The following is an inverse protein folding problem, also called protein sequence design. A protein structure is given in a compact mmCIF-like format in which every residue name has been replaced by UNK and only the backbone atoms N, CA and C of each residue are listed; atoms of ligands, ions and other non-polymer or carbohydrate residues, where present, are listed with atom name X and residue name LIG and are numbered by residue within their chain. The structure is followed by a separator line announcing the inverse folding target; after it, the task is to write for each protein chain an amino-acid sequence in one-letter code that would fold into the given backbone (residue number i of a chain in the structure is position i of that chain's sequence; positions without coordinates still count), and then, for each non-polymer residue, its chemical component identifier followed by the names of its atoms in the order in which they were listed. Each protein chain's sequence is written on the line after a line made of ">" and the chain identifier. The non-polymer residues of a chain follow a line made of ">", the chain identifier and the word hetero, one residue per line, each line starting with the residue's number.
data_IF_307817407049
#
_entry.id   IF_307817407049
#
_cell.length_a   1.000
_cell.length_b   1.000
_cell.length_c   1.000
_cell.angle_alpha   90.00
_cell.angle_beta   90.00
_cell.angle_gamma   90.00
#
_symmetry.space_group_name_H-M   'P 1'
#
loop_
_entity.id
_entity.type
_entity.pdbx_description
1 polymer ?
#
# COMPACT_ATOMS: atom_id res chain seq x y z
N UNK A 1 -42.38 86.98 -1.90
CA UNK A 1 -42.91 85.89 -0.77
C UNK A 1 -42.40 84.58 -0.69
N UNK A 2 -41.40 84.27 -1.88
CA UNK A 2 -41.06 82.62 -2.28
C UNK A 2 -39.70 82.93 -1.48
N UNK A 3 -38.91 84.04 -1.77
CA UNK A 3 -37.40 84.32 -1.15
C UNK A 3 -37.33 84.37 0.46
N UNK A 4 -38.44 84.79 0.99
CA UNK A 4 -38.39 84.91 2.53
C UNK A 4 -38.85 82.91 2.98
N UNK A 5 -39.67 82.65 2.79
CA UNK A 5 -39.77 80.90 3.06
C UNK A 5 -38.85 80.15 2.49
N UNK A 6 -38.07 80.12 1.50
CA UNK A 6 -36.63 80.10 1.62
C UNK A 6 -35.16 80.29 2.28
N UNK A 7 -35.41 81.38 2.66
CA UNK A 7 -34.41 82.17 3.62
C UNK A 7 -34.85 81.36 4.85
N UNK A 8 -36.19 81.24 5.54
CA UNK A 8 -36.61 80.16 6.75
C UNK A 8 -36.07 79.06 6.95
N UNK A 9 -36.12 78.28 5.49
CA UNK A 9 -36.13 77.09 5.79
C UNK A 9 -34.61 76.72 5.80
N UNK A 10 -33.66 77.63 5.01
CA UNK A 10 -32.36 77.57 5.42
C UNK A 10 -31.61 77.88 6.25
N UNK A 11 -32.15 79.13 7.04
CA UNK A 11 -32.54 79.29 8.59
C UNK A 11 -32.39 78.28 9.32
N UNK A 12 -33.51 77.22 8.94
CA UNK A 12 -33.65 76.07 10.05
C UNK A 12 -32.68 74.71 9.73
N UNK A 13 -32.51 74.83 8.39
CA UNK A 13 -31.25 73.52 8.35
C UNK A 13 -29.75 74.06 8.61
N UNK A 14 -29.47 75.09 9.34
CA UNK A 14 -28.46 75.85 9.64
C UNK A 14 -28.48 75.82 10.71
N UNK A 15 -29.78 75.90 11.34
CA UNK A 15 -29.52 75.65 12.89
C UNK A 15 -29.48 74.09 13.37
N UNK A 16 -30.39 73.46 12.45
CA UNK A 16 -30.29 72.09 12.35
C UNK A 16 -28.65 71.14 12.33
N UNK A 17 -27.92 71.84 11.52
CA UNK A 17 -26.68 71.31 11.07
C UNK A 17 -25.55 71.82 12.40
N UNK A 18 -25.99 73.02 12.79
CA UNK A 18 -25.30 73.62 13.96
C UNK A 18 -25.46 72.82 15.71
N UNK A 19 -26.92 72.36 15.15
CA UNK A 19 -27.32 71.63 17.00
C UNK A 19 -26.71 70.52 16.65
N UNK A 20 -26.67 69.53 15.84
CA UNK A 20 -26.04 68.61 15.60
C UNK A 20 -24.31 68.18 15.69
N UNK A 21 -23.75 69.22 15.24
CA UNK A 21 -22.62 69.43 15.86
C UNK A 21 -22.12 69.78 16.90
N UNK A 22 -23.33 70.15 17.95
CA UNK A 22 -23.02 70.47 18.98
C UNK A 22 -22.47 72.04 19.28
N UNK A 23 -22.79 72.83 18.64
CA UNK A 23 -22.49 74.27 18.38
C UNK A 23 -23.33 75.50 18.79
N UNK A 24 -24.72 75.00 18.60
CA UNK A 24 -25.72 75.28 19.21
C UNK A 24 -26.70 74.30 20.72
N UNK A 25 -26.93 75.37 21.62
CA UNK A 25 -27.70 74.57 22.82
C UNK A 25 -28.91 74.68 22.37
N UNK A 26 -29.89 73.51 23.20
CA UNK A 26 -31.70 73.37 22.80
C UNK A 26 -31.95 74.34 23.41
N UNK A 27 -32.69 75.18 22.17
CA UNK A 27 -33.52 75.97 22.20
C UNK A 27 -32.86 77.49 22.08
N UNK A 28 -31.89 77.88 21.59
CA UNK A 28 -30.86 79.00 21.17
C UNK A 28 -30.63 79.31 19.61
N UNK A 29 -31.84 78.92 19.14
CA UNK A 29 -32.13 79.23 17.45
C UNK A 29 -31.72 80.76 16.85
N UNK A 30 -30.60 80.60 16.25
CA UNK A 30 -30.22 81.61 14.91
C UNK A 30 -30.74 81.94 14.27
N UNK A 31 -32.06 83.35 14.13
CA UNK A 31 -32.99 83.88 13.14
C UNK A 31 -31.58 84.43 12.38
N UNK A 32 -31.65 83.71 10.99
CA UNK A 32 -30.85 84.71 10.16
C UNK A 32 -31.72 84.81 8.96
N UNK A 33 -33.22 84.81 9.15
CA UNK A 33 -34.20 85.51 8.05
C UNK A 33 -34.22 86.87 8.47
N UNK A 34 -34.19 87.19 9.97
CA UNK A 34 -34.34 88.73 10.55
C UNK A 34 -34.14 89.17 11.65
N UNK A 35 -32.53 89.78 11.84
CA UNK A 35 -31.60 89.08 12.83
C UNK A 35 -31.84 90.02 14.01
N UNK A 36 -32.97 90.71 13.91
CA UNK A 36 -33.52 91.91 15.06
C UNK A 36 -34.15 93.16 14.35
N UNK A 37 -35.40 94.07 15.21
CA UNK A 37 -35.50 95.14 15.12
C UNK A 37 -34.59 96.33 15.27
N UNK A 38 -33.87 96.26 16.35
CA UNK A 38 -33.46 96.99 16.98
C UNK A 38 -31.99 96.98 16.87
N UNK A 39 -31.15 98.18 16.82
CA UNK A 39 -29.81 98.04 16.72
C UNK A 39 -28.92 97.31 17.69
N UNK A 40 -29.60 96.51 18.85
CA UNK A 40 -29.18 96.01 20.04
C UNK A 40 -29.28 94.52 19.86
N UNK A 41 -30.60 94.20 19.02
CA UNK A 41 -30.89 93.07 18.64
C UNK A 41 -30.40 92.82 17.92
N UNK A 42 -30.02 93.06 16.83
CA UNK A 42 -28.99 92.68 15.33
C UNK A 42 -27.52 92.42 16.06
N UNK A 43 -26.89 93.63 17.11
CA UNK A 43 -26.18 92.89 17.37
C UNK A 43 -25.84 91.83 18.26
N UNK A 44 -26.70 91.48 19.30
CA UNK A 44 -26.99 90.26 20.17
C UNK A 44 -26.94 89.09 19.07
N UNK A 45 -27.96 89.08 18.11
CA UNK A 45 -28.03 88.24 17.08
C UNK A 45 -26.57 87.79 16.55
N UNK A 46 -25.79 88.48 16.19
CA UNK A 46 -24.11 88.73 15.53
C UNK A 46 -23.46 87.82 16.49
N UNK A 47 -23.42 88.77 17.58
CA UNK A 47 -22.65 88.32 18.35
C UNK A 47 -22.98 86.78 18.92
N UNK A 48 -23.91 86.16 18.73
CA UNK A 48 -24.30 84.21 18.87
C UNK A 48 -23.82 84.01 17.31
N UNK A 49 -23.89 84.66 16.08
CA UNK A 49 -23.06 83.86 15.08
C UNK A 49 -21.78 83.96 14.99
N UNK A 50 -20.89 84.79 15.77
CA UNK A 50 -19.63 85.06 15.91
C UNK A 50 -19.13 84.21 17.08
N UNK A 51 -20.22 84.05 18.09
CA UNK A 51 -19.58 82.92 18.92
C UNK A 51 -19.63 81.43 18.53
N UNK A 52 -20.13 80.91 17.31
CA UNK A 52 -20.56 79.85 16.76
C UNK A 52 -19.15 79.80 15.57
N UNK A 53 -19.06 81.01 14.88
CA UNK A 53 -17.88 80.71 14.39
C UNK A 53 -16.35 80.50 14.87
N UNK A 54 -16.52 80.98 15.96
CA UNK A 54 -15.56 81.49 16.78
C UNK A 54 -15.42 79.64 17.21
N UNK A 55 -16.13 79.19 17.77
CA UNK A 55 -16.20 77.51 18.22
C UNK A 55 -16.17 76.93 17.06
N UNK A 56 -16.35 77.21 15.29
CA UNK A 56 -16.35 76.34 14.47
C UNK A 56 -14.70 76.60 13.82
N UNK A 57 -14.12 77.59 14.58
CA UNK A 57 -12.34 77.97 14.22
C UNK A 57 -11.95 77.25 15.11
N UNK A 58 -12.41 77.19 16.64
CA UNK A 58 -11.48 76.68 17.58
C UNK A 58 -11.47 75.36 17.74
N UNK A 59 -12.65 74.56 17.06
CA UNK A 59 -12.65 73.26 16.87
C UNK A 59 -11.91 72.51 15.64
N UNK A 60 -12.21 73.58 14.68
CA UNK A 60 -10.90 73.17 13.71
C UNK A 60 -9.61 72.92 13.70
N UNK A 61 -9.09 73.97 14.15
CA UNK A 61 -7.89 74.41 14.30
C UNK A 61 -6.85 73.44 15.84
N UNK A 62 -7.97 73.42 17.07
CA UNK A 62 -7.49 72.36 18.15
C UNK A 62 -7.58 70.88 17.37
N UNK A 63 -8.22 70.67 16.55
CA UNK A 63 -8.86 68.99 16.45
C UNK A 63 -9.21 68.15 15.01
N UNK A 64 -9.59 69.51 14.15
CA UNK A 64 -9.96 69.16 12.83
C UNK A 64 -8.79 68.67 11.76
N UNK A 65 -8.02 69.18 11.84
CA UNK A 65 -6.55 68.72 11.21
C UNK A 65 -6.69 67.91 11.55
N UNK A 66 -6.01 67.37 12.89
CA UNK A 66 -5.47 66.21 13.51
C UNK A 66 -6.20 64.91 13.30
N UNK A 67 -7.32 65.49 13.41
CA UNK A 67 -8.37 63.81 13.59
C UNK A 67 -8.63 63.60 11.96
N UNK A 68 -8.10 64.33 11.12
CA UNK A 68 -8.79 63.74 9.71
C UNK A 68 -7.22 63.18 9.44
N UNK A 69 -5.93 63.78 9.69
CA UNK A 69 -4.84 63.41 9.23
C UNK A 69 -4.81 62.32 10.17
N UNK A 70 -5.00 61.97 11.25
CA UNK A 70 -5.03 60.62 12.38
C UNK A 70 -6.04 59.16 11.07
N UNK A 71 -7.44 60.21 10.72
CA UNK A 71 -7.57 59.06 9.96
C UNK A 71 -7.49 58.81 9.07
N UNK A 72 -6.76 59.92 8.09
CA UNK A 72 -6.24 59.42 7.00
C UNK A 72 -5.10 58.18 7.31
N UNK A 73 -3.92 58.91 8.30
CA UNK A 73 -3.10 57.91 8.58
C UNK A 73 -3.15 55.95 9.01
N UNK A 74 -4.68 55.92 9.82
CA UNK A 74 -5.56 54.64 10.18
C UNK A 74 -5.47 54.35 8.84
N UNK A 75 -6.56 54.71 7.88
CA UNK A 75 -7.02 54.33 6.56
C UNK A 75 -5.32 53.77 5.77
N UNK A 76 -4.27 54.66 5.60
CA UNK A 76 -3.47 53.90 4.92
C UNK A 76 -2.18 52.90 5.72
N UNK A 77 -2.43 52.87 6.90
CA UNK A 77 -2.41 52.16 7.57
C UNK A 77 -2.63 50.76 7.44
N UNK A 78 -3.88 50.48 7.60
CA UNK A 78 -5.11 49.50 7.33
C UNK A 78 -4.91 49.27 5.96
N UNK A 79 -5.02 49.75 4.99
CA UNK A 79 -4.89 49.60 3.85
C UNK A 79 -2.91 48.56 3.63
N UNK A 80 -2.09 49.08 3.89
CA UNK A 80 -1.09 48.81 4.15
C UNK A 80 -0.84 47.39 4.80
N UNK A 81 -1.72 47.41 5.71
CA UNK A 81 -1.79 45.94 6.39
C UNK A 81 -2.33 44.90 5.79
N UNK A 82 -3.30 45.29 5.09
CA UNK A 82 -4.33 43.78 4.37
C UNK A 82 -3.43 43.78 2.73
N UNK A 83 -2.61 44.96 2.37
CA UNK A 83 -1.57 44.36 1.24
C UNK A 83 -0.85 43.62 1.60
N UNK A 84 -0.10 43.57 3.02
CA UNK A 84 0.79 43.07 3.46
C UNK A 84 0.30 41.06 3.54
N UNK A 85 -0.84 41.25 4.29
CA UNK A 85 -1.55 39.80 4.57
C UNK A 85 -1.77 39.33 3.13
N UNK A 86 -2.26 39.77 1.72
CA UNK A 86 -2.87 39.58 0.74
C UNK A 86 -1.53 39.28 0.09
N UNK A 87 -0.63 39.32 0.21
CA UNK A 87 0.78 39.09 -0.28
C UNK A 87 1.29 38.00 0.49
N UNK A 88 1.35 38.05 1.52
CA UNK A 88 1.69 36.83 2.26
C UNK A 88 0.73 35.58 2.03
N UNK A 89 -0.21 35.58 2.15
CA UNK A 89 -1.59 34.78 1.45
C UNK A 89 -1.47 34.58 0.24
N UNK A 90 -1.00 35.39 -0.93
CA UNK A 90 -0.56 34.73 -2.44
C UNK A 90 0.38 34.17 -2.47
N UNK A 91 1.82 34.47 -1.60
CA UNK A 91 3.30 33.66 -1.49
C UNK A 91 2.52 32.11 -1.41
N UNK A 92 1.41 32.04 -0.16
CA UNK A 92 1.37 31.07 0.58
C UNK A 92 0.49 30.04 -0.45
N UNK A 93 -0.62 30.48 -1.12
CA UNK A 93 -1.62 29.90 -2.03
C UNK A 93 -0.47 29.50 -3.44
N UNK A 94 0.38 30.17 -3.61
CA UNK A 94 1.69 29.85 -4.62
C UNK A 94 2.37 28.47 -4.84
N UNK A 95 3.06 28.61 -3.29
CA UNK A 95 3.61 27.51 -2.95
C UNK A 95 2.92 26.09 -2.00
N UNK A 96 1.75 26.04 -2.30
CA UNK A 96 0.65 25.30 -1.72
C UNK A 96 0.17 24.93 -3.14
N UNK A 97 -0.08 25.65 -4.25
CA UNK A 97 -0.17 25.22 -5.89
C UNK A 97 1.16 24.66 -6.19
N UNK A 98 2.50 25.09 -6.03
CA UNK A 98 3.56 24.08 -6.80
C UNK A 98 3.62 22.99 -5.67
N UNK A 99 3.11 22.46 -4.61
CA UNK A 99 3.38 21.65 -3.79
C UNK A 99 2.26 20.24 -4.38
N UNK A 100 1.22 20.90 -4.46
CA UNK A 100 0.10 20.40 -5.15
C UNK A 100 0.40 19.74 -6.95
N UNK A 101 1.19 20.50 -7.63
CA UNK A 101 1.79 20.33 -8.93
C UNK A 101 2.46 19.17 -8.38
N UNK A 102 3.43 19.16 -7.82
CA UNK A 102 4.62 18.30 -7.62
C UNK A 102 3.80 16.74 -7.40
N UNK A 103 3.07 17.01 -6.52
CA UNK A 103 2.23 15.74 -6.25
C UNK A 103 1.43 14.96 -6.87
N UNK A 104 0.31 15.81 -8.13
CA UNK A 104 0.17 14.98 -9.25
C UNK A 104 1.19 14.67 -10.09
N UNK A 105 2.13 15.45 -10.36
CA UNK A 105 3.23 15.02 -11.51
C UNK A 105 3.83 13.13 -10.87
N UNK A 106 3.81 13.71 -9.54
CA UNK A 106 3.81 12.09 -8.87
C UNK A 106 3.42 10.93 -9.08
N UNK A 107 1.61 11.45 -9.09
CA UNK A 107 0.42 10.37 -9.17
C UNK A 107 0.88 9.93 -10.55
N UNK A 108 0.73 11.15 -11.50
CA UNK A 108 1.11 10.48 -12.40
C UNK A 108 2.22 9.59 -12.88
N UNK A 109 3.22 9.82 -12.57
CA UNK A 109 4.13 8.56 -12.91
C UNK A 109 3.93 7.81 -12.33
N UNK A 110 3.48 7.15 -11.27
CA UNK A 110 3.40 6.04 -10.50
C UNK A 110 1.79 5.56 -11.03
N UNK A 111 0.86 6.14 -11.64
CA UNK A 111 0.00 5.14 -12.68
C UNK A 111 0.48 5.04 -14.09
N UNK A 112 1.62 5.64 -14.64
CA UNK A 112 2.40 5.34 -15.68
C UNK A 112 2.95 4.00 -15.57
N UNK A 113 3.58 4.03 -14.54
CA UNK A 113 4.42 2.68 -14.13
C UNK A 113 3.45 1.54 -13.72
N UNK A 114 2.20 1.42 -13.11
CA UNK A 114 1.28 0.79 -12.56
C UNK A 114 0.81 0.04 -14.28
N UNK A 115 0.37 1.02 -15.42
CA UNK A 115 -0.60 0.84 -16.74
C UNK A 115 0.95 0.00 -17.03
N UNK A 116 2.06 0.32 -17.33
CA UNK A 116 3.14 -0.54 -18.09
C UNK A 116 3.29 -1.36 -17.47
N UNK A 117 3.76 -1.98 -15.84
CA UNK A 117 3.60 -3.09 -15.18
C UNK A 117 2.10 -4.09 -15.95
N UNK A 118 0.76 -3.98 -15.55
CA UNK A 118 -0.31 -4.04 -15.79
C UNK A 118 -0.50 -4.77 -17.42
N UNK A 119 0.09 -3.74 -18.30
CA UNK A 119 0.02 -4.61 -19.34
C UNK A 119 0.76 -6.12 -19.79
N UNK A 120 2.41 -5.76 -19.35
CA UNK A 120 3.17 -6.76 -18.66
C UNK A 120 2.86 -8.05 -18.19
N UNK A 121 1.89 -7.81 -17.46
CA UNK A 121 1.28 -9.19 -16.71
C UNK A 121 0.32 -9.57 -17.40
N UNK A 122 -0.55 -8.74 -18.28
CA UNK A 122 -1.77 -8.90 -19.19
C UNK A 122 -1.26 -10.09 -20.10
N UNK A 123 0.25 -9.15 -20.80
CA UNK A 123 0.51 -10.32 -21.81
C UNK A 123 1.51 -11.44 -21.62
N UNK A 124 2.09 -11.55 -20.26
CA UNK A 124 2.35 -12.81 -19.63
C UNK A 124 1.22 -13.75 -19.56
N UNK A 125 -0.15 -13.47 -18.68
CA UNK A 125 -1.00 -14.09 -18.79
C UNK A 125 -1.52 -14.78 -19.87
N UNK A 126 -1.71 -14.08 -20.90
CA UNK A 126 -2.23 -14.67 -22.36
C UNK A 126 -1.79 -15.54 -22.84
N UNK A 127 -0.22 -15.41 -22.48
CA UNK A 127 1.05 -16.09 -23.16
C UNK A 127 1.06 -17.79 -22.05
N UNK A 128 0.91 -17.51 -20.92
CA UNK A 128 0.80 -18.73 -19.98
C UNK A 128 -0.68 -19.37 -20.08
N UNK A 129 -1.44 -18.79 -20.73
CA UNK A 129 -3.26 -19.46 -21.07
C UNK A 129 -2.68 -20.31 -22.18
N UNK A 130 -2.29 -20.02 -23.53
CA UNK A 130 -1.58 -20.24 -24.39
C UNK A 130 -1.23 -21.43 -24.74
N UNK A 131 0.14 -21.57 -23.24
CA UNK A 131 1.10 -22.74 -22.94
C UNK A 131 -0.38 -23.81 -22.51
N UNK A 132 -1.10 -23.03 -21.73
CA UNK A 132 -1.72 -24.27 -20.76
C UNK A 132 -3.20 -25.04 -21.81
N UNK A 133 -3.41 -24.02 -22.60
CA UNK A 133 -3.96 -24.75 -23.66
C UNK A 133 -3.71 -25.40 -24.83
N UNK A 134 -1.97 -25.40 -25.13
CA UNK A 134 -1.48 -26.33 -25.56
C UNK A 134 -1.24 -27.47 -25.27
N UNK A 135 -0.62 -27.52 -23.55
CA UNK A 135 -0.95 -28.64 -22.92
C UNK A 135 -1.48 -29.75 -22.21
N UNK A 136 -3.32 -29.11 -22.44
CA UNK A 136 -4.26 -30.04 -22.17
C UNK A 136 -4.34 -30.28 -23.78
N UNK A 137 -4.03 -30.28 -25.13
CA UNK A 137 -3.79 -30.60 -26.36
C UNK A 137 -3.16 -31.61 -26.28
N UNK A 138 -2.22 -31.81 -25.90
CA UNK A 138 -0.79 -32.95 -25.85
C UNK A 138 -1.34 -33.62 -24.67
N UNK A 139 -1.99 -33.14 -23.71
CA UNK A 139 -2.54 -34.07 -22.52
C UNK A 139 -3.33 -35.19 -23.51
N UNK A 140 -4.44 -34.47 -24.25
CA UNK A 140 -5.47 -35.04 -24.86
C UNK A 140 -5.15 -36.21 -25.73
N UNK A 141 -4.15 -35.69 -26.60
CA UNK A 141 -3.73 -36.61 -27.92
C UNK A 141 -2.81 -38.03 -26.59
N UNK A 142 -1.78 -37.79 -25.75
CA UNK A 142 -1.05 -38.56 -25.11
C UNK A 142 -1.85 -39.61 -24.45
N UNK A 143 -3.58 -39.33 -23.71
CA UNK A 143 -4.23 -40.05 -23.31
C UNK A 143 -4.88 -40.97 -24.64
N UNK A 144 -5.80 -40.36 -25.38
CA UNK A 144 -5.84 -41.40 -26.93
C UNK A 144 -4.67 -42.40 -27.08
N UNK A 145 -3.59 -41.76 -27.48
CA UNK A 145 -2.28 -42.79 -27.62
C UNK A 145 -2.26 -44.30 -26.85
N UNK A 146 -2.35 -43.67 -25.55
CA UNK A 146 -2.40 -44.68 -24.23
C UNK A 146 -3.40 -45.55 -24.25
N UNK A 147 -4.51 -45.39 -24.69
CA UNK A 147 -5.70 -45.68 -25.29
C UNK A 147 -5.53 -47.06 -26.24
N UNK A 148 -5.11 -46.27 -27.52
CA UNK A 148 -4.73 -46.99 -28.58
C UNK A 148 -3.95 -48.26 -28.30
N UNK A 149 -2.42 -48.01 -27.74
CA UNK A 149 -1.37 -48.96 -27.65
C UNK A 149 -1.90 -49.92 -26.24
N UNK A 150 -2.89 -49.89 -25.14
CA UNK A 150 -3.45 -50.63 -24.54
C UNK A 150 -4.57 -51.58 -25.33
N UNK A 151 -5.01 -51.53 -26.19
CA UNK A 151 -6.09 -51.67 -27.11
C UNK A 151 -5.66 -52.97 -28.24
N UNK A 152 -4.23 -52.32 -28.68
CA UNK A 152 -3.67 -53.09 -29.52
C UNK A 152 -2.82 -54.26 -29.05
N UNK A 153 -2.62 -54.21 -27.50
CA UNK A 153 -1.58 -54.87 -26.99
C UNK A 153 -2.61 -56.06 -26.60
N UNK A 154 -3.67 -55.64 -26.04
CA UNK A 154 -5.12 -56.53 -25.91
C UNK A 154 -5.26 -57.43 -26.66
N UNK A 155 -5.07 -56.89 -28.08
CA UNK A 155 -5.67 -57.44 -29.44
C UNK A 155 -4.24 -58.33 -29.68
N UNK A 156 -2.96 -58.56 -29.28
CA UNK A 156 -1.97 -58.83 -29.66
C UNK A 156 -2.27 -60.27 -28.91
N UNK A 157 -2.54 -59.87 -27.55
CA UNK A 157 -2.51 -61.25 -26.48
C UNK A 157 -3.29 -62.20 -27.27
N UNK A 158 -5.06 -61.69 -27.41
CA UNK A 158 -5.27 -62.81 -27.64
C UNK A 158 -5.05 -63.44 -29.40
N UNK A 159 -4.59 -62.62 -30.33
CA UNK A 159 -4.19 -63.34 -31.52
C UNK A 159 -3.02 -64.54 -30.60
N UNK A 160 -1.99 -64.28 -29.78
CA UNK A 160 -1.14 -65.47 -29.56
C UNK A 160 -2.16 -66.32 -28.76
N UNK A 161 -2.61 -66.01 -27.82
CA UNK A 161 -3.69 -67.00 -27.00
C UNK A 161 -4.20 -67.86 -27.50
N UNK A 162 -4.77 -67.53 -29.30
CA UNK A 162 -5.25 -68.40 -30.33
C UNK A 162 -4.36 -69.28 -30.75
N UNK A 163 -3.08 -68.70 -31.39
CA UNK A 163 -2.14 -69.35 -31.35
C UNK A 163 -1.63 -70.39 -30.75
N UNK A 164 -1.46 -70.03 -29.28
CA UNK A 164 -1.04 -71.22 -28.54
C UNK A 164 -2.20 -71.73 -28.49
N UNK A 165 -3.54 -72.11 -28.43
CA UNK A 165 -4.29 -72.78 -28.33
C UNK A 165 -4.63 -73.60 -29.46
N UNK A 166 -4.33 -73.53 -30.73
CA UNK A 166 -4.22 -74.08 -31.75
C UNK A 166 -2.64 -74.59 -31.57
N UNK A 167 -1.91 -74.45 -31.69
CA UNK A 167 -0.25 -75.22 -31.05
C UNK A 167 -0.89 -76.40 -30.40
N UNK A 168 -1.29 -76.36 -28.97
CA UNK A 168 -1.75 -77.17 -27.99
C UNK A 168 -3.00 -77.87 -28.15
N UNK A 169 -3.82 -78.11 -29.22
CA UNK A 169 -4.19 -78.80 -30.00
C UNK A 169 -4.32 -79.47 -31.11
N UNK A 170 -2.47 -79.06 -31.88
CA UNK A 170 -1.82 -79.85 -32.50
C UNK A 170 -1.41 -80.53 -31.92
N UNK A 171 -0.52 -80.19 -30.76
CA UNK A 171 0.19 -81.10 -29.63
C UNK A 171 -0.33 -82.41 -29.44
N UNK A 172 -1.77 -81.94 -29.13
CA UNK A 172 -2.69 -82.97 -28.20
C UNK A 172 -3.03 -84.05 -29.07
N UNK A 173 -3.33 -83.72 -30.55
CA UNK A 173 -3.62 -84.75 -31.53
C UNK A 173 -2.57 -85.89 -32.03
N UNK A 174 -1.15 -84.88 -31.89
CA UNK A 174 -0.46 -85.71 -32.59
C UNK A 174 0.41 -86.74 -31.04
N UNK A 175 -0.16 -85.83 -29.86
CA UNK A 175 0.19 -86.97 -28.60
C UNK A 175 -0.93 -88.38 -28.49
N UNK A 176 -2.14 -87.75 -29.33
CA UNK A 176 -3.68 -88.90 -29.10
C UNK A 176 -2.97 -90.00 -30.04
N UNK A 177 -2.35 -89.75 -31.33
CA UNK A 177 -1.86 -90.51 -32.00
C UNK A 177 -0.61 -92.09 -32.16
N UNK A 178 -0.38 -91.84 -29.82
CA UNK A 178 0.14 -93.06 -29.92
C UNK A 178 -0.53 -94.17 -30.20
N UNK A 179 -0.91 -94.62 -30.90
CA UNK A 179 -1.50 -95.42 -31.47
C UNK A 179 -2.07 -96.09 -32.38
N UNK A 180 -1.82 -95.42 -33.41
CA UNK A 180 -2.42 -95.25 -35.11
C UNK A 180 -1.34 -94.62 -35.91
N UNK A 181 -0.39 -95.52 -36.42
CA UNK A 181 0.53 -95.04 -38.12
C UNK A 181 1.33 -93.58 -37.48
N UNK A 182 2.48 -93.67 -37.58
CA UNK A 182 3.71 -93.15 -37.81
C UNK A 182 3.34 -92.14 -38.65
N UNK A 183 3.36 -90.46 -38.39
CA UNK A 183 3.04 -89.34 -39.25
C UNK A 183 4.22 -88.86 -39.49
N UNK A 184 5.16 -88.62 -40.59
CA UNK A 184 6.32 -88.78 -41.03
C UNK A 184 6.99 -86.76 -40.78
N UNK A 185 5.92 -85.89 -40.09
CA UNK A 185 6.68 -84.29 -39.72
C UNK A 185 6.93 -84.59 -38.43
N UNK A 186 7.18 -85.09 -37.40
CA UNK A 186 7.16 -84.53 -35.96
C UNK A 186 8.92 -84.74 -35.07
N UNK A 187 9.78 -84.14 -35.31
CA UNK A 187 11.13 -83.83 -34.79
C UNK A 187 10.87 -83.96 -33.53
N UNK A 188 10.47 -85.15 -32.94
CA UNK A 188 10.48 -85.07 -30.87
C UNK A 188 12.10 -84.69 -31.08
N UNK A 189 12.44 -83.64 -30.70
CA UNK A 189 13.83 -83.00 -30.08
C UNK A 189 13.80 -83.33 -28.61
N UNK A 190 14.12 -84.72 -28.05
CA UNK A 190 14.32 -84.59 -26.72
C UNK A 190 15.55 -84.00 -26.07
N UNK A 191 15.69 -83.01 -25.29
CA UNK A 191 16.81 -82.21 -25.20
C UNK A 191 16.56 -82.56 -23.82
N UNK A 192 17.62 -83.69 -23.33
CA UNK A 192 18.47 -84.02 -22.40
C UNK A 192 19.30 -82.99 -21.64
N UNK A 193 19.32 -82.52 -21.18
CA UNK A 193 20.07 -81.23 -20.54
C UNK A 193 21.29 -82.69 -20.02
N UNK A 194 22.52 -82.81 -21.14
CA UNK A 194 23.81 -83.09 -20.89
C UNK A 194 24.95 -82.34 -20.93
N UNK A 195 25.44 -82.13 -19.11
CA UNK A 195 26.59 -81.48 -19.23
C UNK A 195 27.70 -82.16 -19.47
N UNK A 196 28.18 -81.63 -20.67
CA UNK A 196 29.56 -81.63 -21.21
C UNK A 196 30.11 -82.82 -20.89
N UNK A 197 30.74 -84.10 -21.69
CA UNK A 197 31.87 -84.61 -22.19
C UNK A 197 32.09 -84.63 -23.76
N UNK A 198 33.34 -84.09 -24.28
CA UNK A 198 33.91 -83.72 -25.35
C UNK A 198 33.90 -85.52 -26.46
N UNK A 199 33.11 -85.65 -27.53
CA UNK A 199 34.82 -86.16 -28.88
C UNK A 199 33.53 -86.67 -29.92
N UNK A 200 34.31 -85.43 -30.76
CA UNK A 200 34.52 -85.96 -32.28
C UNK A 200 33.59 -86.60 -33.43
N UNK A 201 33.02 -85.71 -34.30
CA UNK A 201 33.23 -85.88 -35.68
C UNK A 201 32.72 -84.73 -36.50
N UNK A 202 32.97 -84.46 -37.65
CA UNK A 202 32.27 -83.46 -38.40
C UNK A 202 31.23 -82.50 -38.54
N UNK A 203 31.53 -81.25 -38.58
CA UNK A 203 31.18 -80.26 -38.91
C UNK A 203 32.21 -78.89 -38.28
N UNK A 204 33.10 -78.52 -38.79
CA UNK A 204 33.58 -76.86 -37.73
C UNK A 204 33.09 -75.82 -38.66
N UNK A 205 31.43 -75.55 -37.73
CA UNK A 205 31.14 -74.67 -37.46
C UNK A 205 31.93 -74.17 -36.00
N UNK A 206 32.44 -73.06 -36.66
CA UNK A 206 33.27 -72.16 -35.90
C UNK A 206 32.02 -71.48 -34.48
N UNK A 207 31.79 -72.15 -33.61
CA UNK A 207 31.56 -71.38 -31.96
C UNK A 207 32.40 -70.49 -31.72
N UNK A 208 33.37 -70.01 -32.56
CA UNK A 208 33.93 -68.60 -31.87
C UNK A 208 32.18 -67.73 -32.11
N UNK A 209 31.84 -67.37 -31.11
CA UNK A 209 30.63 -66.70 -31.24
C UNK A 209 31.89 -64.89 -31.63
N UNK A 210 31.48 -64.79 -32.79
CA UNK A 210 32.31 -63.85 -33.29
C UNK A 210 31.46 -62.00 -32.47
N UNK A 211 30.86 -62.05 -31.26
CA UNK A 211 30.46 -61.47 -30.64
C UNK A 211 30.34 -61.26 -29.16
N UNK A 212 31.15 -62.46 -28.31
CA UNK A 212 31.03 -62.23 -27.03
C UNK A 212 32.69 -62.16 -27.15
N UNK A 213 32.54 -60.79 -27.02
CA UNK A 213 33.86 -60.06 -26.30
C UNK A 213 33.73 -59.74 -24.84
N UNK A 214 34.57 -60.27 -23.91
CA UNK A 214 34.40 -59.98 -22.47
C UNK A 214 34.68 -58.47 -22.60
N UNK A 215 35.76 -57.72 -23.41
CA UNK A 215 35.77 -56.35 -23.04
C UNK A 215 34.79 -55.64 -23.92
N UNK A 216 33.77 -56.25 -24.45
CA UNK A 216 31.94 -55.26 -24.70
C UNK A 216 31.47 -55.42 -23.82
N UNK A 217 31.29 -56.43 -22.98
CA UNK A 217 30.59 -56.46 -21.88
C UNK A 217 31.29 -55.72 -20.98
N UNK A 218 32.73 -55.38 -20.18
CA UNK A 218 33.09 -54.64 -19.90
C UNK A 218 33.30 -53.21 -19.73
N UNK A 219 33.54 -53.03 -21.24
CA UNK A 219 32.86 -51.47 -21.66
C UNK A 219 31.99 -51.01 -21.70
N UNK A 220 30.63 -51.70 -21.85
CA UNK A 220 29.49 -51.46 -21.78
C UNK A 220 28.79 -51.05 -20.55
N UNK A 221 29.18 -52.48 -19.41
CA UNK A 221 29.33 -51.87 -18.13
C UNK A 221 29.51 -50.19 -18.09
N UNK A 222 31.40 -50.35 -18.03
CA UNK A 222 31.45 -49.35 -17.83
C UNK A 222 30.63 -47.36 -18.53
N UNK A 223 30.20 -48.14 -19.64
CA UNK A 223 29.98 -47.08 -20.23
C UNK A 223 28.29 -46.80 -19.67
N UNK A 224 27.65 -47.58 -18.95
CA UNK A 224 26.14 -47.96 -18.02
C UNK A 224 26.66 -47.27 -16.94
N UNK A 225 27.67 -47.49 -16.21
CA UNK A 225 28.28 -46.32 -14.95
C UNK A 225 28.36 -45.32 -15.12
N UNK A 226 28.81 -45.08 -15.99
CA UNK A 226 29.37 -44.15 -16.34
C UNK A 226 28.29 -42.97 -16.66
N UNK A 227 27.55 -43.57 -17.58
CA UNK A 227 26.14 -42.88 -17.95
C UNK A 227 24.96 -42.38 -16.11
N UNK A 228 25.01 -43.67 -15.58
CA UNK A 228 24.65 -43.77 -14.63
C UNK A 228 25.27 -42.77 -13.53
N UNK A 229 26.51 -42.97 -13.25
CA UNK A 229 27.26 -41.48 -12.66
C UNK A 229 26.66 -40.21 -13.24
N UNK A 230 26.82 -40.24 -14.22
CA UNK A 230 26.62 -38.19 -15.30
C UNK A 230 25.03 -38.23 -14.56
N UNK A 231 24.37 -39.16 -15.11
CA UNK A 231 22.58 -38.45 -14.50
C UNK A 231 22.62 -38.47 -12.90
N UNK A 232 23.14 -39.03 -11.92
CA UNK A 232 23.00 -38.95 -10.73
C UNK A 232 24.43 -37.29 -10.11
N UNK A 233 25.11 -37.24 -11.15
CA UNK A 233 25.43 -35.93 -10.73
C UNK A 233 24.98 -34.67 -11.41
N UNK A 234 23.92 -34.75 -12.25
CA UNK A 234 23.26 -33.98 -13.31
C UNK A 234 22.00 -34.15 -11.70
N UNK A 235 21.48 -34.79 -11.53
CA UNK A 235 20.44 -35.03 -10.55
C UNK A 235 20.71 -34.30 -9.13
N UNK A 236 21.86 -34.34 -8.66
CA UNK A 236 23.03 -34.03 -7.68
C UNK A 236 22.47 -31.98 -8.05
N UNK A 237 23.25 -31.55 -9.25
CA UNK A 237 23.42 -30.37 -9.50
C UNK A 237 21.82 -29.50 -9.61
N UNK A 238 21.01 -30.35 -10.11
CA UNK A 238 19.78 -30.02 -10.11
C UNK A 238 19.03 -29.57 -9.00
N UNK A 239 19.20 -30.47 -8.14
CA UNK A 239 18.78 -30.28 -6.41
C UNK A 239 19.75 -28.94 -6.06
N UNK A 240 20.99 -28.71 -6.14
CA UNK A 240 21.89 -27.64 -4.91
C UNK A 240 21.34 -26.66 -6.03
N UNK A 241 21.01 -26.29 -7.53
CA UNK A 241 20.70 -25.10 -7.99
C UNK A 241 19.32 -24.98 -7.34
N UNK A 242 18.16 -25.44 -7.27
CA UNK A 242 16.60 -25.61 -7.01
C UNK A 242 16.90 -25.21 -5.19
N UNK A 243 17.70 -25.54 -4.72
CA UNK A 243 18.54 -25.15 -3.32
C UNK A 243 18.39 -23.77 -3.25
N UNK A 244 19.72 -23.57 -4.02
CA UNK A 244 20.02 -22.18 -4.42
C UNK A 244 19.40 -21.10 -4.64
N UNK A 245 18.46 -21.26 -5.40
CA UNK A 245 17.26 -20.13 -6.13
C UNK A 245 15.98 -20.10 -5.20
N UNK A 246 15.91 -21.56 -3.99
CA UNK A 246 15.64 -21.66 -2.99
C UNK A 246 15.37 -20.35 -1.50
N UNK A 247 16.83 -20.29 -1.07
CA UNK A 247 17.54 -20.25 -0.15
C UNK A 247 18.03 -18.45 -0.40
N UNK A 248 17.80 -17.61 -1.82
CA UNK A 248 17.62 -16.59 -2.88
C UNK A 248 16.39 -16.21 -2.57
N UNK A 249 15.71 -16.83 -2.65
CA UNK A 249 14.04 -16.11 -2.49
C UNK A 249 14.03 -15.82 -1.46
N UNK A 250 14.39 -16.85 -0.47
CA UNK A 250 13.84 -16.82 0.91
C UNK A 250 14.82 -15.27 1.79
N UNK A 251 16.06 -15.25 1.36
CA UNK A 251 16.60 -14.56 1.74
C UNK A 251 16.89 -12.68 1.17
N UNK A 252 16.11 -12.95 0.19
CA UNK A 252 15.94 -11.67 -0.89
C UNK A 252 17.08 -11.31 -1.38
N UNK A 253 18.15 -11.92 -1.61
CA UNK A 253 19.26 -11.68 -1.97
C UNK A 253 19.84 -11.74 -3.74
N UNK A 254 19.43 -11.26 -4.20
CA UNK A 254 19.79 -10.07 -5.50
C UNK A 254 21.26 -10.24 -5.52
N UNK A 255 21.65 -10.88 -6.22
CA UNK A 255 23.37 -10.88 -5.97
C UNK A 255 24.09 -9.55 -6.15
N UNK A 256 24.58 -8.55 -5.37
CA UNK A 256 25.21 -7.55 -5.05
C UNK A 256 25.96 -7.19 -6.51
N UNK A 257 25.38 -6.49 -7.58
CA UNK A 257 25.90 -6.73 -9.07
C UNK A 257 25.34 -6.23 -10.33
N UNK A 258 24.07 -6.31 -10.31
CA UNK A 258 23.14 -6.56 -11.33
C UNK A 258 22.28 -5.31 -11.73
N UNK A 259 23.22 -4.58 -11.79
CA UNK A 259 22.80 -2.94 -12.14
C UNK A 259 23.57 -2.80 -13.62
N UNK A 260 24.23 -3.91 -14.28
CA UNK A 260 25.08 -4.04 -15.66
C UNK A 260 24.88 -5.11 -16.51
N UNK A 261 23.57 -5.62 -16.93
CA UNK A 261 23.60 -6.58 -17.60
C UNK A 261 21.97 -6.39 -17.86
N UNK A 262 21.30 -5.20 -18.67
CA UNK A 262 19.75 -5.30 -18.97
C UNK A 262 19.92 -5.36 -20.59
N UNK A 263 21.05 -5.35 -21.37
CA UNK A 263 21.27 -5.13 -22.68
C UNK A 263 22.32 -6.48 -23.26
N UNK A 264 21.81 -8.21 -22.91
CA UNK A 264 21.93 -9.15 -23.47
C UNK A 264 20.80 -9.78 -23.85
N UNK A 265 20.13 -9.09 -25.01
CA UNK A 265 19.17 -10.21 -26.04
C UNK A 265 19.98 -10.84 -26.91
N UNK A 266 21.45 -12.13 -26.52
CA UNK A 266 21.81 -12.95 -27.24
C UNK A 266 21.77 -14.38 -26.31
N UNK A 267 20.88 -15.01 -27.23
CA UNK A 267 21.10 -16.05 -26.97
C UNK A 267 22.38 -17.17 -26.83
N UNK A 268 23.12 -16.86 -26.12
CA UNK A 268 23.90 -17.46 -25.63
C UNK A 268 23.88 -18.47 -24.67
N UNK A 269 24.02 -19.92 -24.92
CA UNK A 269 24.25 -20.96 -23.91
C UNK A 269 25.00 -20.64 -23.05
N UNK A 270 23.50 -20.70 -21.56
CA UNK A 270 24.52 -20.73 -20.53
C UNK A 270 25.09 -21.57 -19.88
N UNK A 271 26.45 -21.57 -20.07
CA UNK A 271 27.39 -22.75 -19.79
C UNK A 271 27.21 -23.37 -18.40
N UNK A 272 27.12 -24.51 -18.39
CA UNK A 272 26.93 -24.81 -16.77
C UNK A 272 27.60 -24.71 -15.73
N UNK A 273 27.01 -23.56 -14.74
CA UNK A 273 27.50 -22.98 -13.65
C UNK A 273 28.59 -23.95 -12.92
N UNK A 274 29.93 -23.65 -13.11
CA UNK A 274 30.93 -24.39 -12.35
C UNK A 274 30.78 -24.74 -11.21
N UNK A 275 30.67 -25.63 -10.71
CA UNK A 275 30.50 -26.41 -8.95
C UNK A 275 31.06 -25.43 -8.10
N UNK A 276 32.26 -24.76 -8.69
CA UNK A 276 32.70 -23.85 -7.78
C UNK A 276 32.06 -22.68 -8.06
N UNK A 277 31.33 -21.85 -8.98
CA UNK A 277 30.74 -20.77 -9.04
C UNK A 277 29.23 -20.94 -8.11
N UNK A 278 28.51 -21.95 -8.15
CA UNK A 278 27.28 -22.21 -7.29
C UNK A 278 28.18 -22.46 -6.10
N UNK A 279 29.09 -23.06 -5.55
CA UNK A 279 29.40 -23.58 -4.04
C UNK A 279 29.96 -22.13 -3.58
N UNK A 280 30.12 -20.71 -4.52
CA UNK A 280 30.22 -19.13 -4.22
C UNK A 280 28.92 -18.68 -3.90
N UNK A 281 28.64 -19.03 -5.03
CA UNK A 281 26.71 -18.43 -4.57
C UNK A 281 25.94 -18.31 -3.40
N UNK A 282 25.73 -20.03 -2.78
CA UNK A 282 25.58 -20.25 -2.01
C UNK A 282 26.26 -19.64 -0.33
N UNK A 283 27.48 -19.73 -0.33
CA UNK A 283 28.18 -19.16 0.06
C UNK A 283 27.85 -18.12 0.72
N UNK A 284 27.77 -16.97 -0.23
CA UNK A 284 27.12 -15.41 -0.41
C UNK A 284 25.81 -15.38 -0.06
N UNK A 285 24.66 -15.89 -0.43
CA UNK A 285 23.78 -15.63 0.24
C UNK A 285 23.66 -16.78 1.65
N UNK A 286 24.41 -17.77 2.13
CA UNK A 286 24.46 -17.74 3.55
C UNK A 286 24.84 -16.79 4.52
N UNK A 287 25.67 -15.41 3.76
CA UNK A 287 26.91 -14.77 4.44
C UNK A 287 25.50 -13.41 4.65
N UNK A 288 25.28 -13.70 3.42
CA UNK A 288 23.53 -12.47 3.80
C UNK A 288 22.81 -13.10 4.31
N UNK A 289 22.13 -14.01 4.57
CA UNK A 289 21.26 -14.88 5.99
C UNK A 289 21.67 -14.44 7.11
N UNK A 290 23.20 -14.84 7.46
CA UNK A 290 24.04 -14.74 8.89
C UNK A 290 23.71 -13.11 9.18
N UNK A 291 24.07 -12.42 7.84
CA UNK A 291 23.53 -11.24 8.69
C UNK A 291 22.07 -10.33 8.77
N UNK A 292 21.46 -10.77 8.22
CA UNK A 292 19.84 -10.38 8.34
C UNK A 292 19.96 -11.31 9.93
N UNK A 293 20.00 -12.71 10.22
CA UNK A 293 19.48 -13.24 11.48
C UNK A 293 20.59 -12.83 12.40
N UNK A 294 21.55 -11.81 12.32
CA UNK A 294 22.26 -11.60 13.68
C UNK A 294 22.04 -9.88 13.54
N UNK A 295 21.72 -9.24 12.64
CA UNK A 295 21.02 -7.32 12.77
C UNK A 295 20.24 -7.65 14.27
N UNK A 296 20.96 -6.70 15.24
CA UNK A 296 20.36 -6.53 16.34
C UNK A 296 18.63 -5.80 16.43
N UNK A 297 18.34 -5.08 14.94
CA UNK A 297 17.40 -4.79 14.67
C UNK A 297 15.97 -5.87 14.55
N UNK A 298 16.20 -7.11 14.35
CA UNK A 298 15.14 -8.34 14.30
C UNK A 298 14.36 -8.64 15.51
N UNK A 299 13.58 -7.79 15.57
CA UNK A 299 12.92 -7.97 17.11
C UNK A 299 11.20 -8.89 16.70
N UNK A 300 11.14 -9.88 17.99
CA UNK A 300 10.45 -11.33 17.42
C UNK A 300 8.59 -10.57 17.22
N UNK A 301 8.21 -11.54 16.29
CA UNK A 301 7.07 -11.07 15.73
C UNK A 301 6.27 -10.74 16.35
N UNK A 302 6.06 -11.23 17.91
CA UNK A 302 5.24 -10.66 18.97
C UNK A 302 5.10 -9.56 19.40
N UNK A 303 6.47 -9.44 19.54
CA UNK A 303 6.49 -7.55 20.61
C UNK A 303 6.28 -6.80 18.94
N UNK A 304 6.33 -6.91 17.76
CA UNK A 304 5.67 -6.39 16.78
C UNK A 304 4.19 -5.71 16.66
N UNK A 305 3.47 -7.38 16.95
CA UNK A 305 2.26 -7.28 17.02
C UNK A 305 1.85 -6.08 18.20
N UNK A 306 2.38 -6.65 19.65
CA UNK A 306 1.90 -5.84 20.75
C UNK A 306 2.40 -4.60 20.65
N UNK A 307 3.16 -3.92 19.93
CA UNK A 307 3.21 -2.35 19.49
C UNK A 307 2.03 -2.06 18.31
N UNK A 308 1.91 -2.85 17.68
CA UNK A 308 1.14 -2.49 16.64
C UNK A 308 -0.46 -2.13 17.41
N UNK A 309 -0.88 -3.73 18.40
CA UNK A 309 -2.22 -3.31 19.11
C UNK A 309 -1.95 -1.53 20.22
N UNK A 310 -0.42 -1.66 20.15
CA UNK A 310 -0.46 -0.31 21.19
C UNK A 310 -0.58 0.79 20.51
N UNK A 311 -0.18 1.00 18.99
CA UNK A 311 -0.29 2.09 18.46
C UNK A 311 -1.67 2.35 17.56
N UNK A 312 -2.53 1.06 17.59
CA UNK A 312 -4.20 1.32 17.10
C UNK A 312 -4.81 1.46 17.91
N UNK A 313 -4.13 1.72 19.46
CA UNK A 313 -5.10 1.76 21.04
C UNK A 313 -4.87 3.50 20.85
N UNK A 314 -3.88 3.99 20.17
CA UNK A 314 -3.36 5.33 21.04
C UNK A 314 -3.68 5.96 19.74
N UNK A 315 -3.43 5.76 18.51
CA UNK A 315 -4.57 6.23 17.69
C UNK A 315 -6.21 6.04 17.85
N UNK A 316 -6.99 5.10 18.03
CA UNK A 316 -8.37 5.24 18.54
C UNK A 316 -8.35 6.02 19.89
N UNK A 317 -7.57 6.32 20.51
CA UNK A 317 -7.22 7.13 22.05
C UNK A 317 -7.09 8.71 21.35
N UNK A 318 -6.46 9.20 20.58
CA UNK A 318 -6.83 9.91 19.86
C UNK A 318 -7.35 10.74 18.45
N UNK A 319 -8.39 9.69 17.92
CA UNK A 319 -9.57 10.37 17.34
C UNK A 319 -10.62 10.61 18.08
N UNK A 320 -10.71 9.77 19.29
CA UNK A 320 -11.59 10.65 20.36
C UNK A 320 -11.54 11.60 20.92
N UNK A 321 -10.27 11.86 21.39
CA UNK A 321 -9.73 13.75 21.66
C UNK A 321 -10.06 14.46 20.63
N UNK A 322 -9.53 14.44 19.86
CA UNK A 322 -9.73 15.07 17.91
C UNK A 322 -11.35 15.21 18.00
N UNK A 323 -12.56 14.33 17.71
CA UNK A 323 -13.90 14.26 17.82
C UNK A 323 -14.12 15.32 19.23
N UNK A 324 -13.97 15.08 20.00
CA UNK A 324 -14.52 15.82 21.50
C UNK A 324 -13.97 17.40 21.41
N UNK A 325 -12.80 17.31 20.86
CA UNK A 325 -12.28 18.70 20.84
C UNK A 325 -12.95 19.40 19.48
N UNK A 326 -13.16 18.82 18.47
CA UNK A 326 -13.95 19.60 17.41
C UNK A 326 -15.54 19.86 17.96
N UNK A 327 -16.32 18.83 19.17
CA UNK A 327 -17.56 19.26 19.91
C UNK A 327 -17.51 20.55 20.44
N UNK A 328 -16.15 20.71 21.26
CA UNK A 328 -16.16 21.42 22.15
C UNK A 328 -15.79 22.71 21.02
N UNK A 329 -15.34 23.11 20.35
CA UNK A 329 -15.17 24.04 19.41
C UNK A 329 -16.43 24.55 19.00
N UNK A 330 -17.01 23.18 18.77
CA UNK A 330 -18.52 23.39 17.85
C UNK A 330 -19.58 23.95 19.17
N UNK A 331 -19.54 23.77 20.09
CA UNK A 331 -19.89 24.47 21.19
C UNK A 331 -19.41 25.86 21.77
N UNK A 332 -18.45 26.21 21.58
CA UNK A 332 -17.81 27.67 22.15
C UNK A 332 -18.21 28.37 20.54
N UNK A 333 -18.26 28.04 19.44
CA UNK A 333 -18.87 28.94 18.44
C UNK A 333 -20.44 28.82 18.35
N UNK A 334 -21.32 27.81 18.93
CA UNK A 334 -22.33 28.16 19.19
C UNK A 334 -22.53 29.06 20.07
N UNK A 335 -21.97 29.16 21.33
CA UNK A 335 -22.29 30.25 22.45
C UNK A 335 -21.69 31.62 22.04
N UNK A 336 -20.69 31.44 20.86
CA UNK A 336 -20.39 33.14 20.61
C UNK A 336 -21.20 33.30 19.38
N UNK A 337 -21.83 32.75 18.60
CA UNK A 337 -22.51 32.97 17.54
C UNK A 337 -23.69 33.58 18.29
N UNK A 338 -24.53 32.90 19.23
CA UNK A 338 -25.67 33.02 20.18
C UNK A 338 -25.80 34.38 20.72
N UNK A 339 -24.39 34.89 21.42
CA UNK A 339 -23.91 36.14 22.21
C UNK A 339 -23.96 37.36 21.16
N UNK A 340 -23.45 37.19 19.82
CA UNK A 340 -23.56 37.77 19.18
C UNK A 340 -25.05 38.11 18.52
N UNK A 341 -25.85 37.13 18.40
CA UNK A 341 -27.42 37.60 17.39
C UNK A 341 -28.54 37.81 18.88
N UNK A 342 -28.06 37.45 19.93
CA UNK A 342 -29.41 37.53 20.86
C UNK A 342 -29.16 38.29 22.24
N UNK A 343 -27.70 38.61 22.17
CA UNK A 343 -26.92 39.73 23.44
C UNK A 343 -27.25 38.51 25.12
N UNK A 344 -27.71 37.72 25.17
CA UNK A 344 -28.02 36.72 25.63
C UNK A 344 -26.44 35.85 26.70
N UNK A 345 -26.32 36.38 27.72
CA UNK A 345 -25.24 35.50 28.20
C UNK A 345 -25.55 33.84 28.50
N UNK A 346 -24.74 32.79 28.54
CA UNK A 346 -24.50 31.67 28.58
C UNK A 346 -24.95 31.60 29.84
N UNK A 347 -25.99 30.49 29.96
CA UNK A 347 -26.28 30.18 31.92
C UNK A 347 -25.60 28.97 32.33
N UNK A 348 -25.33 28.81 34.39
CA UNK A 348 -24.35 28.67 34.55
C UNK A 348 -25.23 26.47 34.42
N UNK A 349 -26.25 26.39 34.17
CA UNK A 349 -26.51 25.64 33.90
C UNK A 349 -26.62 24.94 32.45
N UNK A 350 -26.43 25.80 31.40
CA UNK A 350 -26.00 25.12 29.88
C UNK A 350 -24.36 24.97 30.18
N UNK A 351 -23.42 25.35 30.98
CA UNK A 351 -22.50 25.12 31.06
C UNK A 351 -22.25 24.08 31.92
N UNK A 352 -22.87 23.76 32.94
CA UNK A 352 -22.77 22.42 33.53
C UNK A 352 -23.27 21.52 32.66
N UNK A 353 -24.08 21.48 31.67
CA UNK A 353 -24.90 20.78 30.65
C UNK A 353 -23.33 20.13 29.65
N UNK A 354 -23.14 21.47 29.21
CA UNK A 354 -21.59 21.28 27.96
C UNK A 354 -20.14 20.63 29.03
N UNK A 355 -20.47 21.06 30.28
CA UNK A 355 -19.18 20.43 31.02
C UNK A 355 -19.09 18.94 31.16
N UNK A 356 -20.40 18.69 31.73
CA UNK A 356 -21.34 17.16 32.06
C UNK A 356 -20.32 16.02 31.12
N UNK A 357 -20.16 16.68 29.97
CA UNK A 357 -19.65 15.63 28.67
C UNK A 357 -18.33 15.19 28.55
N UNK A 358 -17.39 15.80 30.28
CA UNK A 358 -16.29 15.28 30.35
C UNK A 358 -16.50 14.00 31.14
N UNK A 359 -15.89 12.87 31.02
CA UNK A 359 -15.80 11.88 31.84
C UNK A 359 -15.55 12.07 33.16
N UNK A 360 -16.68 11.13 33.36
CA UNK A 360 -17.04 10.65 34.89
C UNK A 360 -15.65 9.46 35.30
N UNK A 361 -15.25 10.68 35.88
CA UNK A 361 -13.99 9.83 36.70
C UNK A 361 -15.29 8.68 37.74
N UNK A 362 -15.57 7.87 36.84
CA UNK A 362 -16.17 6.95 38.07
C UNK A 362 -15.04 5.99 38.98
N UNK A 363 -15.53 6.68 40.14
CA UNK A 363 -14.76 6.42 41.46
C UNK A 363 -15.45 5.30 41.49
N UNK A 364 -14.76 3.80 41.80
CA UNK A 364 -15.64 2.08 42.02
C UNK A 364 -15.77 1.18 40.69
N UNK A 365 -15.22 1.40 39.78
CA UNK A 365 -15.24 0.55 38.72
C UNK A 365 -13.57 0.13 38.79
N UNK A 366 -13.22 -1.66 39.41
CA UNK A 366 -11.94 -2.14 39.52
C UNK A 366 -11.39 -2.12 37.97
N UNK A 367 -12.14 -2.12 37.20
CA UNK A 367 -11.07 -2.35 35.69
C UNK A 367 -10.77 -0.87 35.58
N UNK A 368 -10.62 0.04 35.94
CA UNK A 368 -10.38 1.49 35.74
C UNK A 368 -8.81 1.70 36.85
N UNK A 369 -9.05 0.90 37.83
CA UNK A 369 -7.86 1.11 38.85
C UNK A 369 -6.47 0.41 38.11
N UNK A 370 -6.23 -0.02 36.98
CA UNK A 370 -4.75 -0.31 36.25
C UNK A 370 -4.76 0.72 34.98
N UNK A 371 -4.82 2.24 35.46
CA UNK A 371 -4.35 3.39 34.62
C UNK A 371 -3.26 3.08 35.74
N UNK A 372 -1.75 2.97 34.64
CA UNK A 372 -0.27 3.10 34.44
C UNK A 372 -0.45 4.65 35.07
N UNK A 373 -0.04 4.79 36.21
CA UNK A 373 1.21 5.90 36.63
C UNK A 373 1.40 7.49 35.71
N UNK A 374 0.46 7.92 34.90
CA UNK A 374 1.31 9.11 34.77
C UNK A 374 0.10 10.63 35.63
N UNK A 375 0.93 10.50 36.65
CA UNK A 375 1.07 11.08 37.76
C UNK A 375 1.72 12.35 37.35
N UNK A 376 1.78 13.34 36.18
CA UNK A 376 1.85 14.23 35.54
C UNK A 376 1.76 15.44 36.84
N UNK A 377 2.74 15.48 37.31
CA UNK A 377 3.06 16.43 38.50
C UNK A 377 2.56 18.07 38.34
N UNK A 378 1.48 18.29 38.59
CA UNK A 378 1.02 19.70 38.89
C UNK A 378 2.06 20.68 39.76
N UNK A 379 2.41 21.48 38.45
CA UNK A 379 3.63 22.62 38.63
C UNK A 379 2.84 23.80 39.43
N UNK A 380 3.52 23.41 40.56
CA UNK A 380 3.05 24.34 41.84
C UNK A 380 3.79 25.50 41.31
N UNK A 381 2.92 26.67 41.13
CA UNK A 381 3.33 28.18 40.68
C UNK A 381 4.25 28.38 41.98
N UNK A 382 5.42 28.91 41.75
CA UNK A 382 6.72 29.53 42.55
C UNK A 382 6.00 30.51 43.41
N UNK A 383 5.90 30.66 44.26
CA UNK A 383 5.62 32.08 45.08
C UNK A 383 7.31 32.03 45.56
N UNK A 384 8.31 33.29 44.77
CA UNK A 384 9.51 33.30 45.43
C UNK A 384 8.74 33.56 46.65
N UNK A 385 9.39 33.09 47.75
CA UNK A 385 10.27 34.12 49.04
C UNK A 385 11.25 33.31 49.88
N UNK A 386 12.63 33.70 49.54
CA UNK A 386 13.52 33.55 50.67
C UNK A 386 14.54 32.12 51.06
N UNK A 387 15.64 31.84 50.03
CA UNK A 387 16.55 31.03 50.39
C UNK A 387 17.00 31.57 51.80
N UNK A 388 17.37 30.21 52.27
CA UNK A 388 18.02 30.05 53.54
C UNK A 388 18.77 28.38 53.59
N UNK A 389 20.31 28.86 54.12
CA UNK A 389 21.11 27.67 53.67
C UNK A 389 20.91 26.68 54.49
N UNK A 390 21.03 25.04 53.84
CA UNK A 390 21.90 24.06 54.61
C UNK A 390 22.34 23.24 53.61
N UNK A 391 23.46 22.58 53.35
CA UNK A 391 24.44 21.95 53.30
C UNK A 391 24.26 20.56 52.98
N UNK A 392 24.91 19.36 51.72
CA UNK A 392 24.74 18.50 51.35
C UNK A 392 25.44 17.45 52.53
N UNK A 393 24.89 16.20 52.77
CA UNK A 393 26.22 14.56 53.19
C UNK A 393 25.37 13.67 52.21
N UNK A 394 26.00 12.79 51.20
CA UNK A 394 25.73 11.55 50.47
C UNK A 394 25.45 10.13 51.53
N UNK A 395 25.21 9.19 50.45
CA UNK A 395 25.21 7.87 50.76
C UNK A 395 24.54 7.05 50.81
N UNK A 396 23.78 6.16 50.22
CA UNK A 396 23.97 4.71 50.97
C UNK A 396 23.03 3.85 49.46
N UNK A 397 23.41 2.87 48.69
CA UNK A 397 23.18 2.13 47.68
C UNK A 397 22.09 0.83 48.06
N UNK A 398 21.03 0.83 47.68
CA UNK A 398 20.12 -0.41 47.90
C UNK A 398 19.80 -0.94 47.05
N UNK A 399 20.89 -2.27 46.48
CA UNK A 399 20.50 -3.50 45.42
C UNK A 399 18.69 -4.11 46.29
N UNK A 400 18.23 -4.27 45.06
CA UNK A 400 17.28 -5.35 45.21
C UNK A 400 16.88 -6.43 45.02
N UNK A 401 17.28 -8.21 45.10
CA UNK A 401 17.70 -9.17 44.62
C UNK A 401 16.15 -9.46 43.81
N UNK A 402 16.29 -10.52 43.14
CA UNK A 402 15.62 -11.34 41.96
C UNK A 402 14.97 -12.35 43.41
N UNK A 403 13.56 -12.64 42.66
CA UNK A 403 12.84 -14.07 43.75
C UNK A 403 13.52 -15.10 42.34
N UNK A 404 13.62 -16.45 43.26
CA UNK A 404 13.75 -17.69 42.89
C UNK A 404 12.25 -18.12 42.44
N UNK A 405 12.39 -19.42 41.16
CA UNK A 405 11.84 -20.03 40.96
C UNK A 405 11.50 -21.27 42.16
N UNK A 406 10.23 -21.96 42.09
CA UNK A 406 9.88 -23.31 42.97
C UNK A 406 8.55 -23.30 41.58
N UNK A 407 8.71 -24.79 42.04
CA UNK A 407 8.26 -25.70 40.83
C UNK A 407 7.17 -25.95 41.01
N UNK A 408 6.00 -27.04 40.48
CA UNK A 408 5.30 -28.30 40.62
C UNK A 408 4.04 -27.51 41.13
N UNK A 409 2.97 -27.42 39.60
CA UNK A 409 2.04 -28.76 39.69
C UNK A 409 1.67 -29.16 38.21
N UNK A 410 1.58 -30.77 38.02
CA UNK A 410 1.18 -31.21 36.66
C UNK A 410 -0.07 -31.21 36.39
N UNK A 411 -0.05 -30.62 35.06
CA UNK A 411 -1.78 -30.91 34.61
C UNK A 411 -1.92 -31.88 33.44
N UNK A 412 -1.89 -33.11 33.00
CA UNK A 412 -2.10 -33.58 31.91
C UNK A 412 -3.52 -33.02 30.88
N UNK A 413 -3.26 -32.81 30.11
CA UNK A 413 -4.14 -32.51 29.07
C UNK A 413 -3.85 -32.89 27.76
N UNK A 414 -3.77 -33.75 27.36
CA UNK A 414 -3.71 -34.33 25.65
C UNK A 414 -5.28 -33.94 25.27
N UNK A 415 -5.37 -32.86 24.30
CA UNK A 415 -6.46 -33.10 23.79
C UNK A 415 -6.07 -33.13 21.73
N UNK A 416 -6.19 -33.78 21.08
CA UNK A 416 -6.05 -34.33 20.00
C UNK A 416 -7.08 -32.83 19.16
N UNK A 417 -6.29 -32.25 17.99
CA UNK A 417 -7.36 -31.56 17.05
C UNK A 417 -7.05 -32.33 15.92
N UNK A 418 -7.05 -33.03 15.62
CA UNK A 418 -6.82 -33.59 14.17
C UNK A 418 -7.77 -35.19 14.23
N UNK A 419 -9.23 -34.84 14.03
CA UNK A 419 -10.05 -35.93 13.27
C UNK A 419 -11.39 -35.68 12.96
N UNK A 420 -11.91 -34.42 11.94
CA UNK A 420 -13.20 -34.53 11.64
C UNK A 420 -13.11 -34.97 10.36
N UNK A 421 -13.72 -36.38 10.25
CA UNK A 421 -13.57 -36.52 8.63
C UNK A 421 -15.34 -36.17 7.87
N UNK A 422 -15.35 -35.22 7.52
CA UNK A 422 -16.70 -34.73 7.07
C UNK A 422 -16.82 -35.30 5.61
N UNK A 423 -17.48 -36.21 5.39
CA UNK A 423 -18.05 -37.05 4.40
C UNK A 423 -18.47 -35.75 3.21
N UNK A 424 -18.06 -35.16 2.32
CA UNK A 424 -18.53 -34.33 1.64
C UNK A 424 -19.49 -34.90 0.57
N UNK A 425 -20.70 -35.01 0.20
CA UNK A 425 -20.94 -36.42 -0.97
C UNK A 425 -21.20 -34.73 -1.71
N UNK A 426 -20.55 -35.32 -3.07
CA UNK A 426 -20.11 -34.67 -4.58
C UNK A 426 -21.24 -34.12 -5.64
N UNK A 427 -22.57 -34.33 -5.18
CA UNK A 427 -23.96 -34.41 -6.29
C UNK A 427 -24.52 -33.59 -5.84
N UNK A 428 -24.36 -32.69 -5.55
CA UNK A 428 -25.51 -31.45 -4.91
C UNK A 428 -25.05 -30.27 -4.70
N UNK A 429 -24.38 -29.81 -5.90
CA UNK A 429 -23.93 -28.18 -6.26
C UNK A 429 -24.26 -28.04 -7.98
N UNK A 430 -25.45 -28.99 -8.44
CA UNK A 430 -26.24 -28.25 -9.36
C UNK A 430 -27.41 -27.27 -9.20
N UNK A 431 -27.36 -26.24 -8.42
CA UNK A 431 -28.40 -25.34 -8.02
C UNK A 431 -28.70 -24.22 -8.94
N UNK A 432 -29.63 -24.30 -9.87
CA UNK A 432 -29.61 -22.88 -10.75
C UNK A 432 -28.90 -21.57 -10.23
N UNK A 433 -28.42 -21.18 -10.61
CA UNK A 433 -28.04 -19.13 -10.62
C UNK A 433 -29.35 -18.64 -10.73
N UNK A 434 -29.74 -18.01 -9.91
CA UNK A 434 -31.08 -16.79 -10.47
C UNK A 434 -30.75 -15.54 -11.35
N UNK A 435 -31.37 -15.70 -12.39
CA UNK A 435 -31.25 -15.11 -13.60
C UNK A 435 -31.63 -13.38 -12.76
N UNK A 436 -30.15 -12.69 -13.12
CA UNK A 436 -30.43 -10.90 -12.69
C UNK A 436 -30.95 -10.18 -14.48
N UNK A 437 -31.87 -10.21 -14.71
CA UNK A 437 -32.41 -9.23 -16.05
C UNK A 437 -31.45 -7.81 -15.80
N UNK A 438 -30.52 -7.58 -16.67
CA UNK A 438 -29.98 -6.44 -17.09
C UNK A 438 -30.61 -5.45 -17.68
N UNK A 439 -31.14 -4.50 -16.89
CA UNK A 439 -31.96 -3.34 -16.99
C UNK A 439 -31.43 -1.99 -17.87
N UNK A 440 -31.53 -2.54 -19.62
CA UNK A 440 -31.09 -2.09 -20.57
C UNK A 440 -31.87 -0.38 -20.24
N UNK A 441 -30.79 0.36 -19.52
CA UNK A 441 -31.82 1.55 -19.85
C UNK A 441 -30.29 2.54 -20.67
N UNK A 442 -30.59 3.02 -21.92
CA UNK A 442 -29.90 3.66 -22.50
C UNK A 442 -30.11 5.08 -22.42
N UNK A 443 -28.99 6.00 -21.86
CA UNK A 443 -28.76 7.39 -21.86
C UNK A 443 -27.43 7.22 -22.68
N UNK A 444 -27.76 7.66 -24.05
CA UNK A 444 -26.52 8.29 -24.87
C UNK A 444 -26.89 9.34 -24.88
N UNK A 445 -25.34 9.92 -24.28
CA UNK A 445 -24.61 11.00 -24.06
C UNK A 445 -23.43 11.21 -25.17
N UNK A 446 -23.58 11.64 -26.20
CA UNK A 446 -22.31 11.74 -27.42
C UNK A 446 -21.23 12.89 -26.97
N UNK A 447 -20.32 11.71 -26.55
CA UNK A 447 -18.84 11.83 -26.50
C UNK A 447 -18.25 12.95 -27.05
N UNK A 448 -17.40 13.67 -25.90
CA UNK A 448 -16.57 14.83 -26.96
C UNK A 448 -15.17 13.92 -27.98
N UNK A 449 -15.18 14.79 -29.09
CA UNK A 449 -14.77 14.23 -30.03
C UNK A 449 -12.38 14.00 -29.36
N UNK A 450 -12.04 13.26 -29.60
CA UNK A 450 -10.83 13.00 -29.13
C UNK A 450 -9.79 13.94 -29.98
N UNK A 451 -8.98 14.34 -28.90
CA UNK A 451 -7.69 15.24 -29.56
C UNK A 451 -6.60 14.71 -30.40
N UNK A 452 -6.32 16.05 -31.73
CA UNK A 452 -5.81 15.51 -32.87
C UNK A 452 -4.16 14.93 -32.41
N UNK A 453 -3.86 13.64 -33.07
CA UNK A 453 -2.17 13.23 -32.50
C UNK A 453 -1.29 13.87 -33.39
N UNK A 454 -0.31 14.27 -32.76
CA UNK A 454 0.83 15.00 -32.59
C UNK A 454 1.61 15.05 -34.29
N UNK A 455 1.69 16.10 -34.81
CA UNK A 455 2.34 15.59 -36.21
C UNK A 455 3.88 15.71 -36.24
N UNK A 456 4.69 14.29 -36.33
CA UNK A 456 6.17 14.38 -36.17
C UNK A 456 6.52 15.21 -37.08
N UNK A 457 7.71 16.13 -37.07
CA UNK A 457 8.34 17.11 -37.75
C UNK A 457 9.11 16.15 -38.77
N UNK A 458 9.62 16.13 -39.81
CA UNK A 458 10.66 15.50 -40.15
C UNK A 458 12.07 15.41 -39.95
N UNK A 459 12.40 14.30 -39.32
CA UNK A 459 14.62 14.42 -38.63
C UNK A 459 15.09 15.07 -39.98
N UNK A 460 15.77 16.12 -39.32
CA UNK A 460 17.01 16.50 -40.02
C UNK A 460 18.07 15.61 -39.94
N UNK A 461 18.74 14.93 -41.13
CA UNK A 461 19.64 14.18 -40.91
C UNK A 461 21.25 15.43 -41.25
N UNK A 462 21.82 14.96 -39.40
CA UNK A 462 23.11 15.84 -39.50
C UNK A 462 24.11 14.62 -40.04
N UNK A 463 24.52 14.70 -40.97
CA UNK A 463 25.56 14.34 -41.43
C UNK A 463 26.87 14.75 -40.74
N UNK A 464 27.43 14.20 -39.84
CA UNK A 464 28.49 14.49 -39.13
C UNK A 464 29.95 13.60 -39.25
N UNK A 465 30.35 13.32 -40.50
CA UNK A 465 31.89 12.83 -40.02
C UNK A 465 32.16 12.37 -39.53
N UNK A 466 33.18 11.36 -38.76
CA UNK A 466 34.21 11.00 -40.04
C UNK A 466 35.89 11.09 -39.00
N UNK A 467 35.57 10.34 -37.79
CA UNK A 467 37.10 10.19 -37.27
C UNK A 467 38.16 9.21 -37.65
N UNK A 468 38.80 9.20 -38.62
CA UNK A 468 39.93 8.47 -38.73
C UNK A 468 40.66 8.57 -38.07
N UNK A 469 41.89 7.56 -37.21
CA UNK A 469 42.94 7.49 -36.62
C UNK A 469 44.11 8.16 -37.11
N UNK A 470 44.43 8.61 -36.05
CA UNK A 470 46.15 8.84 -36.10
C UNK A 470 46.53 8.50 -34.90
#
# INVERSE_FOLDING_TARGET
>A
MIELENLRQASLYINNQLLSRGLLRDGENINFTHPGDSSADVAATMGRVMAVVNDLILRRDDGGLTKLLQRDAEHRESLSTTLRTLRAESLRQANDIQRLQEKNAEYQRKVSLAESAETTMRTQLKSAEAIIQRLKEEAAKTKVLVAQTRAACANEVRKRDRQIDGLKKAVTEAGRARGASKSPGITTITVVGDVGSDAGVAADVTTVSDGYDLRGETNSYLAELAKTLSEENEAIFGLMRKTSEKLKEMSGWDGAGEVLSKDADNQALALPASCAEMSAEIESILEHLRTILTNPSFVPIEEVVVREDEIHRLRDGWEKMETRWKEAVHLIDGWRNRMQVSGRPVNVEELKMGLRLSPVRVQNVAETAQGFGLRLSAVAEATEERSMMHSPTPGAEHFIPPPELDDVEASDSESSIFEDDVDVDVDDLEAEEPNVEILQQSFMLPSSPLPVPPQLSPLRDSHTVGNRGA
#
